data_IF_509227981860
#
_entry.id   IF_509227981860
#
_cell.length_a   1.000
_cell.length_b   1.000
_cell.length_c   1.000
_cell.angle_alpha   90.00
_cell.angle_beta   90.00
_cell.angle_gamma   90.00
#
_symmetry.space_group_name_H-M   'P 1'
#
loop_
_entity.id
_entity.type
_entity.pdbx_description
1 polymer ?
#
# COMPACT_ATOMS: atom_id res chain seq x y z
N UNK A 1 1.41 -23.64 -7.44
CA UNK A 1 1.31 -23.10 -8.93
C UNK A 1 2.48 -22.42 -9.39
N UNK A 2 3.84 -22.50 -9.84
CA UNK A 2 4.56 -22.09 -10.20
C UNK A 2 4.28 -20.57 -11.40
N UNK A 3 4.48 -19.55 -10.76
CA UNK A 3 4.13 -18.43 -11.56
C UNK A 3 5.09 -17.79 -12.53
N UNK A 4 4.35 -17.76 -14.07
CA UNK A 4 5.63 -17.47 -15.19
C UNK A 4 6.22 -17.10 -15.17
N UNK A 5 5.58 -15.32 -14.70
CA UNK A 5 5.51 -13.78 -14.61
C UNK A 5 6.44 -13.54 -13.56
N UNK A 6 7.25 -14.52 -13.14
CA UNK A 6 8.31 -13.97 -12.23
C UNK A 6 9.92 -14.00 -12.35
N UNK A 7 10.47 -12.70 -12.45
CA UNK A 7 11.95 -12.59 -12.56
C UNK A 7 12.64 -12.95 -11.38
N UNK A 8 13.02 -14.29 -11.58
CA UNK A 8 13.70 -15.10 -10.03
C UNK A 8 15.60 -14.78 -10.56
N UNK A 9 16.06 -13.87 -9.75
CA UNK A 9 17.14 -13.41 -9.64
C UNK A 9 18.23 -15.18 -9.61
N UNK A 10 18.76 -15.15 -10.33
CA UNK A 10 20.24 -16.18 -10.23
C UNK A 10 21.63 -15.76 -8.78
N UNK A 11 21.61 -16.66 -8.29
CA UNK A 11 22.65 -16.71 -7.35
C UNK A 11 23.84 -15.74 -7.54
N UNK A 12 23.72 -15.47 -8.85
CA UNK A 12 24.72 -14.97 -9.83
C UNK A 12 24.96 -13.04 -9.32
N UNK A 13 23.47 -13.26 -9.66
CA UNK A 13 23.39 -11.71 -10.00
C UNK A 13 22.94 -11.35 -8.23
N UNK A 14 22.24 -12.02 -7.18
CA UNK A 14 22.46 -11.64 -5.94
C UNK A 14 23.43 -11.25 -4.99
N UNK A 15 24.48 -12.33 -5.75
CA UNK A 15 25.76 -12.32 -4.98
C UNK A 15 26.69 -10.66 -6.15
N UNK A 16 25.84 -10.31 -7.10
CA UNK A 16 26.47 -9.23 -7.89
C UNK A 16 26.09 -7.71 -6.96
N UNK A 17 24.64 -7.49 -6.41
CA UNK A 17 24.42 -6.55 -6.20
C UNK A 17 24.33 -6.22 -4.85
N UNK A 18 24.48 -8.12 -3.93
CA UNK A 18 25.10 -8.06 -2.14
C UNK A 18 26.58 -7.38 -2.22
N UNK A 19 27.67 -7.73 -3.26
CA UNK A 19 28.71 -6.89 -3.11
C UNK A 19 29.19 -5.64 -3.15
N UNK A 20 28.23 -5.39 -4.40
CA UNK A 20 27.50 -3.63 -4.82
C UNK A 20 27.42 -3.26 -3.79
N UNK A 21 25.59 -3.46 -2.84
CA UNK A 21 25.64 -2.80 -1.80
C UNK A 21 26.24 -2.74 -0.18
N UNK A 22 27.00 -3.96 -0.06
CA UNK A 22 27.44 -4.16 1.40
C UNK A 22 28.98 -4.61 1.02
N UNK A 23 29.80 -4.41 0.13
CA UNK A 23 30.88 -4.50 0.00
C UNK A 23 31.73 -6.04 0.67
N UNK A 24 30.58 -7.03 0.39
CA UNK A 24 30.76 -8.29 1.13
C UNK A 24 30.06 -9.57 0.06
N UNK A 25 30.33 -10.63 0.71
CA UNK A 25 29.38 -11.76 -0.27
C UNK A 25 27.66 -11.88 0.60
N UNK A 26 27.21 -12.89 0.82
CA UNK A 26 26.13 -13.38 1.26
C UNK A 26 26.22 -15.08 1.73
N UNK A 27 25.74 -15.36 3.25
CA UNK A 27 25.81 -16.54 4.04
C UNK A 27 24.29 -17.15 2.97
N UNK A 28 23.26 -17.23 3.16
CA UNK A 28 22.21 -17.76 1.99
C UNK A 28 21.35 -16.75 1.70
N UNK A 29 19.98 -16.85 0.50
CA UNK A 29 19.14 -16.13 0.25
C UNK A 29 17.72 -16.97 0.14
N UNK A 30 16.95 -16.41 0.96
CA UNK A 30 15.31 -16.71 0.60
C UNK A 30 14.42 -16.23 0.17
N UNK A 31 13.53 -16.65 -0.52
CA UNK A 31 12.38 -15.89 -1.08
C UNK A 31 11.26 -15.93 0.25
N UNK A 32 10.86 -14.60 0.03
CA UNK A 32 10.34 -14.24 1.21
C UNK A 32 8.34 -14.45 0.31
N UNK A 33 8.33 -15.34 1.04
CA UNK A 33 6.38 -16.43 0.07
C UNK A 33 5.49 -15.33 0.47
N UNK A 34 5.47 -14.81 2.16
CA UNK A 34 4.54 -14.19 2.73
C UNK A 34 3.90 -13.27 2.29
N UNK A 35 2.79 -12.88 1.92
CA UNK A 35 2.36 -11.58 1.35
C UNK A 35 2.17 -11.56 -0.70
N UNK A 36 1.74 -10.67 -0.97
CA UNK A 36 0.64 -10.56 -2.46
C UNK A 36 1.97 -10.47 -3.37
N UNK A 37 3.36 -9.54 -2.87
CA UNK A 37 4.60 -9.35 -3.00
C UNK A 37 5.57 -10.39 -3.56
N UNK A 38 5.29 -10.96 -4.70
CA UNK A 38 5.87 -12.59 -5.45
C UNK A 38 7.62 -11.83 -5.38
N UNK A 39 8.04 -11.02 -4.89
CA UNK A 39 9.81 -10.19 -5.90
C UNK A 39 10.63 -9.81 -4.36
N UNK A 40 10.28 -10.09 -2.90
CA UNK A 40 11.27 -10.22 -2.01
C UNK A 40 11.95 -11.19 -1.83
N UNK A 41 13.28 -11.18 -0.69
CA UNK A 41 14.32 -12.26 -0.54
C UNK A 41 14.52 -11.64 1.07
N UNK A 42 15.16 -12.70 1.47
CA UNK A 42 15.50 -12.01 2.56
C UNK A 42 16.62 -12.94 2.65
N UNK A 43 17.72 -12.09 3.04
CA UNK A 43 19.61 -12.16 2.59
C UNK A 43 20.44 -12.04 4.09
N UNK A 44 21.26 -13.09 4.22
CA UNK A 44 21.80 -13.11 5.18
C UNK A 44 23.27 -13.16 5.30
N UNK A 45 23.74 -11.62 5.35
CA UNK A 45 24.87 -11.46 4.93
C UNK A 45 26.31 -12.39 5.52
N UNK A 46 27.84 -12.38 5.03
CA UNK A 46 28.84 -13.13 5.27
C UNK A 46 28.78 -12.67 6.99
N UNK A 47 28.54 -11.88 7.16
CA UNK A 47 28.84 -10.90 8.70
C UNK A 47 27.76 -11.28 9.51
N UNK A 48 27.17 -12.13 9.08
CA UNK A 48 25.53 -12.56 9.84
C UNK A 48 24.56 -11.59 10.27
N UNK A 49 24.12 -10.23 9.61
CA UNK A 49 23.56 -9.17 9.54
C UNK A 49 22.25 -9.70 8.30
N UNK A 50 21.06 -9.71 8.53
CA UNK A 50 19.92 -9.77 7.88
C UNK A 50 19.17 -8.33 7.03
N UNK A 51 19.00 -8.27 5.67
CA UNK A 51 18.39 -7.50 4.93
C UNK A 51 17.56 -8.02 4.15
N UNK A 52 16.51 -7.62 4.01
CA UNK A 52 15.39 -7.39 2.84
C UNK A 52 16.20 -6.46 1.74
N UNK A 53 15.76 -8.00 0.23
CA UNK A 53 16.27 -7.17 -1.09
C UNK A 53 14.73 -7.24 -2.22
N UNK A 54 14.33 -6.31 -2.06
CA UNK A 54 12.94 -6.30 -3.26
C UNK A 54 13.68 -6.10 -4.25
N UNK A 55 12.59 -6.21 -4.91
CA UNK A 55 13.03 -6.21 -6.63
C UNK A 55 11.84 -6.01 -7.75
N UNK A 56 11.60 -5.02 -8.63
CA UNK A 56 10.80 -4.97 -9.23
C UNK A 56 10.27 -5.84 -10.18
N UNK A 57 8.67 -5.72 -10.36
CA UNK A 57 8.03 -6.88 -11.47
C UNK A 57 9.10 -7.15 -12.39
N UNK A 58 8.79 -8.18 -13.48
CA UNK A 58 9.06 -8.32 -14.70
C UNK A 58 8.38 -7.26 -15.27
N UNK A 59 9.60 -6.70 -16.78
CA UNK A 59 8.65 -5.55 -17.36
C UNK A 59 7.25 -6.16 -18.58
N UNK A 60 7.32 -7.55 -18.23
CA UNK A 60 6.44 -7.75 -18.92
C UNK A 60 4.98 -8.37 -18.17
N UNK A 61 4.68 -8.03 -17.18
CA UNK A 61 4.09 -8.04 -15.78
C UNK A 61 3.12 -6.88 -16.44
N UNK A 62 1.65 -7.18 -16.58
CA UNK A 62 0.46 -6.39 -17.10
C UNK A 62 0.36 -5.62 -15.58
N UNK A 63 0.36 -4.28 -15.20
CA UNK A 63 0.24 -3.54 -14.13
C UNK A 63 -0.87 -2.69 -14.40
N UNK A 64 -1.24 -2.52 -13.25
CA UNK A 64 -2.71 -1.34 -13.97
C UNK A 64 -1.71 0.03 -13.27
N UNK A 65 -3.01 1.26 -14.04
CA UNK A 65 -2.21 2.65 -14.12
C UNK A 65 -1.59 3.09 -13.05
N UNK A 66 -2.49 2.60 -11.52
CA UNK A 66 -1.85 2.99 -10.07
C UNK A 66 -0.71 2.52 -9.78
N UNK A 67 -0.10 1.87 -10.18
CA UNK A 67 1.14 1.00 -10.07
C UNK A 67 2.39 1.26 -10.59
N UNK A 68 2.58 2.61 -11.35
CA UNK A 68 3.13 2.95 -12.16
C UNK A 68 4.37 3.58 -10.98
N UNK A 69 5.82 3.18 -11.46
CA UNK A 69 6.65 3.47 -10.38
C UNK A 69 6.64 3.08 -9.11
N UNK A 70 5.97 2.20 -8.71
CA UNK A 70 5.39 1.82 -7.48
C UNK A 70 6.74 1.65 -6.21
N UNK A 71 8.03 0.50 -7.25
CA UNK A 71 9.39 0.57 -6.16
C UNK A 71 9.73 2.20 -6.13
N UNK A 72 9.90 2.89 -6.91
CA UNK A 72 10.36 3.94 -7.08
C UNK A 72 9.61 5.05 -5.90
N UNK A 73 8.07 4.72 -5.68
CA UNK A 73 7.25 5.45 -4.60
C UNK A 73 7.54 4.97 -3.18
N UNK A 74 7.61 3.46 -2.93
CA UNK A 74 8.40 3.19 -1.98
C UNK A 74 9.55 3.51 -1.48
N UNK A 75 10.14 3.59 -2.08
CA UNK A 75 12.16 3.97 -1.29
C UNK A 75 11.88 5.65 -1.16
N UNK A 76 11.09 6.36 -1.90
CA UNK A 76 11.24 7.97 -1.78
C UNK A 76 10.20 8.16 -0.40
N UNK A 77 9.10 7.21 -0.47
CA UNK A 77 8.19 7.46 0.37
C UNK A 77 8.78 7.25 2.04
N UNK A 78 9.55 6.35 1.97
CA UNK A 78 10.27 5.64 3.36
C UNK A 78 11.55 6.35 3.64
N UNK A 79 12.33 6.43 2.47
CA UNK A 79 13.39 7.55 2.94
C UNK A 79 13.38 9.12 3.57
N UNK A 80 11.52 9.65 3.13
CA UNK A 80 11.48 10.84 3.84
C UNK A 80 10.56 10.69 4.83
N UNK A 81 10.21 9.79 5.52
CA UNK A 81 9.62 9.42 6.70
C UNK A 81 10.69 8.59 7.78
N UNK A 82 11.57 7.98 7.04
CA UNK A 82 12.82 7.81 8.17
C UNK A 82 13.77 9.08 8.55
N UNK A 83 13.51 10.14 8.22
CA UNK A 83 14.30 11.26 9.33
C UNK A 83 13.45 11.32 10.13
N UNK A 84 12.32 10.88 10.51
CA UNK A 84 11.72 10.65 11.99
C UNK A 84 11.78 9.57 12.66
N UNK A 85 13.02 9.64 14.17
CA UNK A 85 13.57 8.08 14.70
C UNK A 85 12.16 7.78 15.17
N UNK A 86 11.16 8.79 15.61
CA UNK A 86 10.14 7.68 16.24
C UNK A 86 9.06 6.45 15.30
N UNK A 87 9.44 7.02 14.06
CA UNK A 87 8.36 5.83 13.22
C UNK A 87 9.33 4.52 13.19
N UNK A 88 8.55 3.51 13.46
CA UNK A 88 9.36 2.22 12.82
C UNK A 88 9.46 1.93 11.71
N UNK A 89 9.92 2.48 11.07
CA UNK A 89 10.17 2.56 9.09
C UNK A 89 11.97 1.91 9.27
N UNK A 90 11.89 0.90 8.61
CA UNK A 90 13.41 0.04 7.70
C UNK A 90 13.53 1.50 7.00
N UNK A 91 15.23 1.27 7.58
CA UNK A 91 16.07 1.95 6.59
C UNK A 91 16.39 1.26 5.41
N UNK A 92 16.54 2.25 4.07
CA UNK A 92 16.92 1.66 3.09
C UNK A 92 18.07 1.58 2.64
N UNK A 93 18.79 1.06 2.38
CA UNK A 93 20.42 0.94 2.47
C UNK A 93 21.00 1.37 1.20
N UNK A 94 20.32 0.57 0.49
CA UNK A 94 20.21 1.21 -1.57
C UNK A 94 19.24 0.82 -2.08
N UNK A 95 19.49 1.72 -3.47
CA UNK A 95 17.90 1.71 -4.55
C UNK A 95 19.10 1.62 -5.85
N UNK A 96 19.13 1.10 -6.30
CA UNK A 96 19.67 0.95 -7.76
C UNK A 96 18.02 0.75 -9.00
N UNK A 97 18.35 1.66 -9.39
CA UNK A 97 17.01 2.18 -10.85
C UNK A 97 17.62 2.42 -12.42
N UNK A 98 18.93 1.87 -12.36
CA UNK A 98 19.83 1.82 -13.52
C UNK A 98 19.64 0.67 -14.38
N UNK A 99 19.09 -0.61 -13.94
CA UNK A 99 19.01 -1.82 -14.39
C UNK A 99 20.57 -2.17 -15.21
N UNK A 100 21.44 -1.62 -14.39
CA UNK A 100 22.89 -1.93 -14.98
C UNK A 100 23.30 -3.29 -14.08
N UNK A 101 23.38 -3.72 -13.51
CA UNK A 101 23.98 -5.00 -12.88
C UNK A 101 22.92 -6.10 -12.56
N UNK A 102 21.56 -5.83 -12.63
CA UNK A 102 20.42 -6.71 -13.25
C UNK A 102 19.81 -6.29 -13.83
N UNK A 103 18.72 -6.84 -14.95
CA UNK A 103 17.56 -6.37 -15.97
C UNK A 103 16.61 -5.83 -14.65
N UNK A 104 16.38 -4.95 -13.95
CA UNK A 104 15.55 -4.87 -12.35
C UNK A 104 15.78 -3.77 -11.81
N UNK A 105 14.54 -2.86 -11.52
CA UNK A 105 15.41 -2.10 -10.40
C UNK A 105 15.35 -2.71 -8.82
N UNK A 106 16.24 -2.53 -8.18
CA UNK A 106 16.16 -2.92 -6.76
C UNK A 106 16.74 -2.22 -5.47
N UNK A 107 16.06 -2.75 -4.50
CA UNK A 107 16.48 -1.86 -3.29
C UNK A 107 16.94 -3.07 -2.06
N UNK A 108 17.79 -2.47 -0.95
CA UNK A 108 17.90 -3.45 -0.23
C UNK A 108 17.33 -2.22 1.43
N UNK A 109 16.72 -3.12 1.82
CA UNK A 109 15.85 -2.64 3.55
C UNK A 109 16.57 -3.14 4.56
N UNK A 110 16.51 -2.13 5.75
CA UNK A 110 16.23 -3.17 7.04
C UNK A 110 15.61 -4.03 6.97
N UNK A 111 16.12 -5.56 7.66
CA UNK A 111 14.96 -6.60 7.92
C UNK A 111 14.64 -6.12 9.56
N UNK A 112 13.27 -6.16 9.22
CA UNK A 112 12.12 -5.74 10.17
C UNK A 112 12.32 -7.08 11.00
N UNK A 113 12.76 -7.17 12.38
CA UNK A 113 12.25 -8.24 13.58
C UNK A 113 10.77 -8.09 13.90
N UNK A 114 10.13 -10.00 14.36
CA UNK A 114 8.68 -9.41 14.57
C UNK A 114 8.04 -10.35 13.71
N UNK A 115 6.73 -10.29 13.81
CA UNK A 115 5.91 -11.24 13.47
C UNK A 115 4.68 -10.21 12.22
N UNK A 116 4.33 -10.68 11.41
CA UNK A 116 3.11 -9.40 10.54
C UNK A 116 2.40 -9.66 11.37
N UNK A 117 1.17 -8.36 11.84
CA UNK A 117 -0.06 -8.10 12.74
C UNK A 117 -1.15 -9.03 11.89
N UNK A 118 -1.59 -9.60 10.52
CA UNK A 118 -2.37 -10.62 10.22
C UNK A 118 -1.71 -12.00 10.83
N UNK A 119 -0.85 -12.25 11.28
CA UNK A 119 -0.85 -14.03 11.20
C UNK A 119 -0.86 -13.80 13.08
N UNK A 120 -1.04 -12.90 13.89
CA UNK A 120 -1.09 -12.86 15.16
C UNK A 120 -2.12 -12.67 15.52
N UNK A 121 -2.86 -11.49 14.68
CA UNK A 121 -4.03 -11.07 15.52
C UNK A 121 -5.24 -11.71 16.16
N UNK A 122 -5.44 -12.85 15.49
CA UNK A 122 -6.28 -13.84 16.22
C UNK A 122 -6.09 -14.50 17.65
N UNK A 123 -4.98 -14.66 17.53
CA UNK A 123 -4.01 -15.10 19.47
C UNK A 123 -3.75 -13.87 20.16
N UNK A 124 -4.40 -12.60 19.55
CA UNK A 124 -3.95 -11.38 20.48
C UNK A 124 -5.32 -11.32 21.56
N UNK A 125 -5.11 -10.92 22.54
CA UNK A 125 -6.31 -10.55 23.65
C UNK A 125 -6.56 -9.42 23.48
N UNK A 126 -8.23 -8.91 23.38
CA UNK A 126 -8.26 -7.11 23.26
C UNK A 126 -7.89 -6.23 23.55
N UNK A 127 -7.43 -6.24 24.59
CA UNK A 127 -6.34 -5.26 24.85
C UNK A 127 -5.11 -5.30 24.21
N UNK A 128 -4.55 -5.93 24.11
CA UNK A 128 -3.41 -6.12 23.43
C UNK A 128 -3.67 -5.56 21.75
N UNK A 129 -4.82 -5.71 21.06
CA UNK A 129 -5.15 -5.73 20.06
C UNK A 129 -5.46 -3.88 20.16
N UNK A 130 -6.15 -3.23 20.96
CA UNK A 130 -6.32 -2.29 21.21
C UNK A 130 -5.00 -1.17 21.13
N UNK A 131 -3.96 -1.89 22.16
CA UNK A 131 -3.02 -0.75 22.69
C UNK A 131 -2.19 -1.01 21.16
N UNK A 132 -1.85 -1.64 20.36
CA UNK A 132 -1.26 -2.07 18.78
C UNK A 132 -2.30 -0.67 18.00
N UNK A 133 -3.90 -1.01 17.61
CA UNK A 133 -4.10 -0.12 17.03
C UNK A 133 -4.29 1.56 17.43
N UNK A 134 -3.94 2.00 18.71
CA UNK A 134 -3.49 2.87 19.28
C UNK A 134 -2.20 3.60 18.77
N UNK A 135 -1.64 2.87 19.18
CA UNK A 135 0.31 3.03 18.71
C UNK A 135 0.34 3.46 17.28
N UNK A 136 -0.09 2.47 16.41
CA UNK A 136 -0.50 2.37 14.72
C UNK A 136 -0.93 3.68 14.28
N UNK A 137 -2.50 4.77 15.36
CA UNK A 137 -2.65 5.51 14.99
C UNK A 137 -2.17 6.85 15.38
N UNK A 138 -0.80 6.91 16.34
CA UNK A 138 -0.28 7.51 16.73
C UNK A 138 0.85 7.57 15.62
N UNK A 139 1.37 6.39 15.18
CA UNK A 139 2.46 6.44 13.93
C UNK A 139 1.98 6.83 12.19
N UNK A 140 0.57 6.55 12.07
CA UNK A 140 -0.08 7.03 11.14
C UNK A 140 -0.56 8.55 11.01
N UNK A 141 -0.55 9.26 12.31
CA UNK A 141 -0.54 10.60 12.39
C UNK A 141 0.52 11.23 12.17
N UNK A 142 1.74 10.61 12.72
CA UNK A 142 3.07 11.07 12.28
C UNK A 142 3.66 11.09 10.76
N UNK A 143 3.31 10.01 9.87
CA UNK A 143 2.90 10.04 8.53
C UNK A 143 2.26 10.92 7.87
N UNK A 144 1.05 11.49 8.28
CA UNK A 144 0.31 12.08 8.18
C UNK A 144 0.59 13.34 7.93
N UNK A 145 1.61 13.81 8.61
CA UNK A 145 1.90 15.05 9.18
C UNK A 145 3.19 15.67 8.16
N UNK A 146 3.60 15.06 7.28
CA UNK A 146 4.17 15.50 6.08
C UNK A 146 3.12 16.01 5.19
N UNK A 147 3.68 17.03 4.80
CA UNK A 147 2.73 18.05 3.70
C UNK A 147 3.20 17.72 2.87
N UNK A 148 2.67 18.53 1.59
CA UNK A 148 3.32 18.97 0.15
C UNK A 148 2.08 20.15 -0.74
N UNK A 149 2.56 20.77 -1.37
CA UNK A 149 1.95 22.30 -2.34
C UNK A 149 1.07 21.64 -3.31
N UNK A 150 1.18 19.98 -3.59
CA UNK A 150 -0.03 19.37 -4.75
C UNK A 150 -0.83 18.02 -4.05
N UNK A 151 -1.43 17.21 -4.48
CA UNK A 151 -2.00 16.13 -4.57
C UNK A 151 -1.41 15.60 -5.76
N UNK A 152 -1.69 13.57 -5.02
CA UNK A 152 -1.23 12.87 -5.99
C UNK A 152 0.23 12.47 -6.00
N UNK A 153 0.86 11.85 -7.46
CA UNK A 153 1.83 10.85 -7.47
C UNK A 153 3.25 11.37 -6.49
N UNK A 154 4.09 10.87 -5.78
CA UNK A 154 5.20 11.07 -5.46
C UNK A 154 6.56 10.94 -6.43
N UNK A 155 5.86 10.25 -7.51
CA UNK A 155 6.78 10.51 -8.84
C UNK A 155 6.14 11.64 -9.63
N UNK A 156 7.24 12.66 -10.33
CA UNK A 156 7.19 14.24 -10.86
C UNK A 156 6.12 13.42 -12.41
N UNK A 157 5.85 12.03 -13.20
CA UNK A 157 5.50 11.71 -14.36
C UNK A 157 3.90 11.51 -13.90
N UNK A 158 4.00 10.85 -12.63
CA UNK A 158 2.40 10.33 -12.12
C UNK A 158 1.49 11.73 -12.04
N UNK A 159 0.39 11.27 -11.76
CA UNK A 159 -0.84 12.08 -11.69
C UNK A 159 -0.51 13.93 -10.41
N UNK A 160 -0.33 14.55 -10.71
CA UNK A 160 -0.27 15.48 -9.70
C UNK A 160 -1.19 16.39 -10.01
N UNK A 161 -1.98 17.61 -8.95
CA UNK A 161 -2.64 18.43 -9.33
C UNK A 161 -3.28 19.23 -8.02
N UNK A 162 -3.55 20.53 -8.04
CA UNK A 162 -3.55 21.43 -7.15
C UNK A 162 -5.02 21.38 -6.35
N UNK A 163 -6.07 20.20 -6.83
CA UNK A 163 -7.42 20.29 -6.53
C UNK A 163 -7.43 18.32 -5.87
N UNK A 164 -7.55 18.20 -4.79
CA UNK A 164 -8.12 16.93 -4.53
C UNK A 164 -8.79 16.43 -5.26
N UNK A 165 -10.51 16.95 -5.44
CA UNK A 165 -11.50 16.39 -6.25
C UNK A 165 -11.05 16.21 -7.51
N UNK A 166 -10.58 17.17 -8.18
CA UNK A 166 -9.65 16.66 -9.42
C UNK A 166 -8.80 15.49 -9.31
N UNK A 167 -7.83 15.51 -8.58
CA UNK A 167 -6.86 14.20 -8.31
C UNK A 167 -7.06 13.32 -8.53
N UNK A 168 -8.12 13.12 -7.08
CA UNK A 168 -9.22 11.80 -6.72
C UNK A 168 -9.52 11.56 -7.66
N UNK A 169 -10.70 12.30 -8.77
CA UNK A 169 -11.50 11.66 -9.55
C UNK A 169 -10.72 11.27 -10.60
N UNK A 170 -9.56 11.60 -10.99
CA UNK A 170 -8.47 11.04 -12.13
C UNK A 170 -8.30 9.59 -11.41
N UNK A 171 -7.69 9.60 -10.82
CA UNK A 171 -7.31 8.24 -9.87
C UNK A 171 -8.25 7.00 -10.06
N UNK A 172 -9.76 7.78 -10.01
CA UNK A 172 -10.54 6.83 -10.17
C UNK A 172 -10.91 6.50 -11.46
N UNK A 173 -10.84 7.44 -12.08
CA UNK A 173 -10.89 7.31 -13.90
C UNK A 173 -9.95 6.22 -14.75
N UNK A 174 -8.74 6.75 -14.11
CA UNK A 174 -7.45 5.47 -14.18
C UNK A 174 -7.63 4.06 -13.83
N UNK A 175 -8.49 3.65 -13.12
CA UNK A 175 -8.89 2.59 -12.62
C UNK A 175 -9.69 1.92 -13.58
N UNK A 176 -10.86 2.84 -13.46
CA UNK A 176 -12.39 2.14 -14.32
C UNK A 176 -11.74 2.13 -15.91
N UNK A 177 -10.48 3.36 -16.05
CA UNK A 177 -10.44 2.85 -17.71
C UNK A 177 -9.52 1.74 -18.03
N UNK A 178 -8.36 0.95 -16.84
CA UNK A 178 -7.77 -0.37 -16.64
C UNK A 178 -8.95 -1.50 -16.45
N UNK A 179 -10.30 -1.11 -15.99
CA UNK A 179 -11.54 -2.13 -15.97
C UNK A 179 -12.01 -2.24 -17.08
N UNK A 180 -12.09 -1.21 -18.47
CA UNK A 180 -12.44 -0.99 -19.64
C UNK A 180 -11.53 -1.97 -20.34
N UNK A 181 -10.53 -1.44 -20.32
CA UNK A 181 -9.07 -1.88 -21.06
C UNK A 181 -8.81 -3.79 -21.05
N UNK A 182 -8.99 -3.77 -19.96
CA UNK A 182 -9.11 -5.64 -19.37
C UNK A 182 -10.83 -6.09 -19.65
N UNK A 183 -11.22 -5.33 -20.11
CA UNK A 183 -12.81 -5.97 -20.11
C UNK A 183 -13.54 -6.61 -18.99
N UNK A 184 -13.17 -6.29 -18.15
CA UNK A 184 -13.55 -6.57 -16.46
C UNK A 184 -15.55 -6.11 -16.22
N UNK A 185 -15.70 -7.09 -16.33
CA UNK A 185 -17.14 -7.00 -15.92
C UNK A 185 -17.15 -6.84 -14.28
N UNK A 186 -17.87 -5.56 -14.21
CA UNK A 186 -17.95 -5.29 -12.90
C UNK A 186 -19.76 -5.68 -12.60
N UNK A 187 -20.32 -5.78 -11.35
CA UNK A 187 -21.37 -5.85 -10.48
C UNK A 187 -22.28 -4.55 -10.99
N UNK A 188 -21.77 -3.08 -11.37
CA UNK A 188 -22.62 -2.67 -11.93
C UNK A 188 -22.15 -1.49 -13.45
N UNK A 189 -22.81 -1.30 -14.57
CA UNK A 189 -22.33 -0.62 -15.45
C UNK A 189 -21.72 0.39 -15.13
N UNK A 190 -20.50 0.87 -15.97
CA UNK A 190 -19.12 1.66 -15.82
C UNK A 190 -19.78 3.46 -16.05
N UNK A 191 -20.59 3.42 -16.92
CA UNK A 191 -21.76 4.72 -16.76
C UNK A 191 -22.96 4.92 -15.82
N UNK A 192 -23.25 4.01 -14.85
CA UNK A 192 -24.15 4.11 -13.32
C UNK A 192 -22.96 4.91 -12.56
N UNK A 193 -21.30 3.70 -12.36
CA UNK A 193 -20.31 4.10 -11.99
C UNK A 193 -19.82 5.56 -12.16
N UNK A 194 -19.45 6.05 -12.97
CA UNK A 194 -19.16 7.43 -13.47
C UNK A 194 -19.76 8.41 -12.76
N UNK A 195 -21.31 7.89 -13.11
CA UNK A 195 -22.52 8.74 -12.73
C UNK A 195 -22.45 8.98 -11.13
N UNK A 196 -22.22 8.08 -10.44
CA UNK A 196 -22.78 8.56 -8.85
C UNK A 196 -21.06 8.95 -7.92
N UNK A 197 -19.98 8.61 -9.11
CA UNK A 197 -18.66 9.47 -8.16
C UNK A 197 -18.82 11.21 -8.97
N UNK A 198 -19.44 11.48 -10.33
CA UNK A 198 -19.78 12.70 -10.18
C UNK A 198 -20.51 13.25 -9.63
N UNK A 199 -21.60 12.81 -9.16
CA UNK A 199 -22.46 13.16 -8.03
C UNK A 199 -21.90 13.63 -6.55
N UNK A 200 -21.35 12.80 -6.06
CA UNK A 200 -20.22 12.96 -4.85
C UNK A 200 -19.16 13.68 -4.90
N UNK A 201 -18.39 14.21 -6.22
CA UNK A 201 -17.30 14.68 -6.24
C UNK A 201 -17.18 15.90 -5.31
N UNK A 202 -18.16 17.19 -5.34
CA UNK A 202 -18.26 18.11 -4.43
C UNK A 202 -17.43 17.57 -2.36
N UNK A 203 -18.18 16.79 -2.05
CA UNK A 203 -17.60 15.78 -1.11
C UNK A 203 -15.95 16.14 -0.90
N UNK A 204 -14.76 16.20 -2.21
CA UNK A 204 -13.59 16.17 -1.71
C UNK A 204 -13.07 17.69 -1.54
N UNK A 205 -13.61 18.39 -2.55
CA UNK A 205 -13.51 20.05 -2.22
C UNK A 205 -13.26 20.45 -0.48
N UNK A 206 -13.94 20.22 -0.04
CA UNK A 206 -13.05 20.33 1.69
C UNK A 206 -11.40 20.19 1.55
N UNK A 207 -11.28 19.22 1.13
CA UNK A 207 -9.79 19.07 1.46
C UNK A 207 -9.02 20.03 1.13
N UNK A 208 -8.10 20.73 1.53
CA UNK A 208 -7.06 22.11 0.92
C UNK A 208 -5.72 21.78 1.37
N UNK A 209 -5.49 20.83 2.14
CA UNK A 209 -3.79 20.32 2.00
C UNK A 209 -3.49 18.89 1.88
N UNK A 210 -2.17 18.68 0.94
CA UNK A 210 -2.17 17.73 0.91
C UNK A 210 -1.55 16.92 2.09
N UNK A 211 -1.62 15.77 2.42
CA UNK A 211 -0.78 15.23 3.43
C UNK A 211 0.02 13.29 2.68
N UNK A 212 1.13 13.31 3.31
CA UNK A 212 1.54 11.84 3.26
C UNK A 212 0.27 11.02 3.65
N UNK A 213 -0.28 10.31 2.27
CA UNK A 213 -0.69 8.52 3.01
C UNK A 213 -0.18 7.14 2.52
N UNK A 214 0.66 6.63 3.58
CA UNK A 214 0.93 5.47 3.25
C UNK A 214 -0.31 4.69 2.49
N UNK A 215 -1.70 4.44 2.63
CA UNK A 215 -2.70 3.79 2.03
C UNK A 215 -3.03 2.48 2.08
N UNK A 216 -1.87 1.59 2.57
CA UNK A 216 -1.62 0.39 2.35
C UNK A 216 -1.30 0.36 3.56
N UNK A 217 -1.91 0.07 5.06
CA UNK A 217 -1.35 -0.13 6.54
C UNK A 217 -2.25 -0.86 6.87
N UNK A 218 -2.25 -2.59 5.96
CA UNK A 218 -3.32 -3.55 6.53
C UNK A 218 -2.22 -4.12 7.54
N UNK A 219 -3.21 -5.32 8.27
CA UNK A 219 -2.68 -5.92 9.13
C UNK A 219 -1.27 -6.95 8.86
N UNK A 220 -1.47 -7.13 7.23
CA UNK A 220 0.19 -8.09 6.66
C UNK A 220 1.02 -7.28 6.57
N UNK A 221 1.25 -5.22 6.72
CA UNK A 221 2.39 -4.44 6.78
C UNK A 221 2.80 -4.29 7.60
N UNK A 222 2.31 -4.49 8.96
CA UNK A 222 2.37 -4.25 10.38
C UNK A 222 3.17 -5.42 10.98
N UNK A 223 4.19 -4.70 11.20
CA UNK A 223 5.00 -5.63 12.15
C UNK A 223 4.96 -5.60 13.89
N UNK A 224 4.92 -7.14 14.53
CA UNK A 224 4.58 -6.52 16.02
C UNK A 224 6.42 -7.40 16.36
N UNK A 225 6.55 -7.40 17.42
CA UNK A 225 7.67 -7.97 18.41
C UNK A 225 7.45 -7.16 19.34
N UNK A 226 7.75 -8.46 20.69
CA UNK A 226 7.27 -8.24 22.15
C UNK A 226 6.18 -7.18 22.52
N UNK A 227 5.30 -7.28 22.01
CA UNK A 227 3.97 -6.18 22.47
C UNK A 227 3.70 -5.21 21.80
N UNK A 228 4.86 -4.85 20.95
CA UNK A 228 4.66 -3.24 20.37
C UNK A 228 5.05 -3.34 18.46
N UNK A 229 4.61 -2.48 17.65
CA UNK A 229 4.77 -1.84 16.69
C UNK A 229 6.43 -2.13 16.02
N UNK A 230 7.10 -3.13 15.79
CA UNK A 230 8.41 -3.16 15.31
C UNK A 230 8.87 -2.86 13.59
N UNK A 231 7.46 -3.05 13.27
CA UNK A 231 8.17 -2.17 11.38
C UNK A 231 6.71 -2.00 11.31
N UNK A 232 7.06 -0.65 10.00
CA UNK A 232 6.06 -0.47 9.13
C UNK A 232 6.56 -0.59 7.88
N UNK A 233 5.78 -1.46 7.01
CA UNK A 233 6.46 -1.65 5.45
C UNK A 233 5.74 -1.60 4.44
N UNK A 234 6.31 -1.70 3.39
CA UNK A 234 5.21 -1.64 1.82
C UNK A 234 4.68 -0.30 1.53
N UNK A 235 5.29 0.83 1.44
CA UNK A 235 4.97 2.18 1.28
C UNK A 235 4.19 2.17 -0.12
N UNK A 236 4.41 1.32 -1.33
CA UNK A 236 4.68 1.51 -2.10
C UNK A 236 3.14 2.19 -3.08
N UNK A 237 2.10 1.92 -2.34
CA UNK A 237 0.70 2.62 -2.98
C UNK A 237 0.84 4.14 -1.95
N UNK A 238 2.08 4.75 -1.87
CA UNK A 238 1.72 6.27 -0.95
C UNK A 238 1.35 6.87 -2.23
N UNK A 239 0.67 8.10 -1.61
CA UNK A 239 0.71 9.58 -2.31
C UNK A 239 0.32 10.57 -1.20
N UNK A 240 0.27 11.93 -2.07
CA UNK A 240 0.06 12.63 -1.66
C UNK A 240 -1.41 12.98 -1.34
N UNK A 241 -2.10 13.34 -0.27
CA UNK A 241 -3.84 13.47 -0.10
C UNK A 241 -4.61 13.73 0.98
N UNK A 242 -5.83 12.95 1.32
CA UNK A 242 -6.54 13.65 2.21
C UNK A 242 -6.16 12.18 3.39
N UNK A 243 -5.92 12.61 4.26
CA UNK A 243 -6.03 11.41 4.85
C UNK A 243 -6.83 10.29 5.82
N UNK A 244 -7.94 10.75 5.27
CA UNK A 244 -8.86 9.77 5.22
C UNK A 244 -8.94 8.46 4.27
N UNK A 245 -8.08 8.82 3.30
CA UNK A 245 -7.73 7.31 2.42
C UNK A 245 -7.00 6.24 3.33
N UNK A 246 -6.39 6.31 4.44
CA UNK A 246 -6.08 5.16 4.96
C UNK A 246 -6.32 4.27 5.90
N UNK A 247 -5.64 3.00 5.46
CA UNK A 247 -6.68 1.83 5.50
C UNK A 247 -7.30 1.77 7.23
N UNK A 248 -7.00 2.12 8.15
CA UNK A 248 -7.47 2.19 8.84
C UNK A 248 -8.83 3.14 9.52
N UNK A 249 -8.99 3.83 8.76
CA UNK A 249 -10.25 4.85 8.44
C UNK A 249 -11.51 4.08 7.73
N UNK A 250 -11.02 3.39 6.91
CA UNK A 250 -11.93 2.16 5.93
C UNK A 250 -13.42 1.15 6.74
N UNK A 251 -13.58 1.15 6.15
CA UNK A 251 -15.24 -0.11 6.54
C UNK A 251 -14.46 -1.72 7.08
N UNK A 252 -13.33 -1.76 6.10
CA UNK A 252 -12.67 -3.40 6.36
C UNK A 252 -12.01 -3.27 8.27
N UNK A 253 -11.95 -2.15 8.78
CA UNK A 253 -11.21 -2.24 10.08
C UNK A 253 -12.20 -1.68 11.34
N UNK A 254 -13.33 -1.38 10.74
CA UNK A 254 -14.72 -1.00 11.94
C UNK A 254 -14.18 -1.13 13.54
N UNK A 255 -14.01 -2.55 13.45
CA UNK A 255 -13.68 -3.17 15.02
C UNK A 255 -12.50 -2.86 15.99
N UNK A 256 -10.95 -2.29 15.15
CA UNK A 256 -10.11 -1.50 15.52
C UNK A 256 -10.38 -0.17 15.57
N UNK A 257 -11.49 0.51 15.16
CA UNK A 257 -11.57 1.91 14.81
C UNK A 257 -11.39 2.49 16.09
N UNK A 258 -12.03 2.47 16.97
CA UNK A 258 -12.08 3.55 18.19
C UNK A 258 -10.70 3.38 18.74
N UNK A 259 -9.58 2.64 19.29
CA UNK A 259 -8.32 2.49 19.55
C UNK A 259 -7.60 3.13 18.79
N UNK A 260 -7.74 3.08 17.11
CA UNK A 260 -6.89 3.48 16.60
C UNK A 260 -7.22 4.87 16.37
N UNK A 261 -8.16 5.45 16.23
CA UNK A 261 -9.02 7.40 16.35
C UNK A 261 -8.12 8.02 17.31
N UNK A 262 -8.25 7.03 18.91
CA UNK A 262 -7.67 7.60 19.84
C UNK A 262 -6.30 8.16 20.15
N UNK A 263 -5.61 6.81 19.10
CA UNK A 263 -3.94 7.22 18.99
C UNK A 263 -3.91 8.00 18.33
N UNK A 264 -4.53 8.33 17.15
CA UNK A 264 -4.37 9.74 15.67
C UNK A 264 -4.70 10.71 16.13
N UNK A 265 -5.77 10.87 17.38
CA UNK A 265 -5.91 11.87 18.29
C UNK A 265 -7.70 12.69 17.60
N UNK A 266 -8.38 11.76 17.11
CA UNK A 266 -9.59 12.24 16.41
C UNK A 266 -10.76 11.46 17.56
N UNK A 267 -11.50 11.69 18.20
CA UNK A 267 -12.75 11.29 18.25
C UNK A 267 -14.12 10.49 17.31
N UNK A 268 -13.56 10.17 16.45
CA UNK A 268 -14.27 9.37 15.23
C UNK A 268 -14.29 10.68 14.20
N UNK A 269 -14.96 10.26 13.09
CA UNK A 269 -15.06 11.05 11.66
C UNK A 269 -16.50 11.78 11.86
N UNK A 270 -16.39 13.10 11.61
CA UNK A 270 -17.50 13.95 11.47
C UNK A 270 -18.43 13.49 10.07
N UNK A 271 -19.55 13.87 10.02
CA UNK A 271 -20.53 13.31 9.03
C UNK A 271 -19.88 14.13 7.37
N UNK A 272 -19.73 14.74 7.56
CA UNK A 272 -18.71 14.62 5.99
C UNK A 272 -17.80 14.34 6.00
N UNK A 273 -16.45 13.98 6.43
CA UNK A 273 -15.30 13.06 6.70
C UNK A 273 -16.11 11.39 6.44
N UNK A 274 -17.33 10.79 7.03
CA UNK A 274 -17.79 9.64 6.90
C UNK A 274 -18.51 9.65 5.01
N UNK A 275 -18.88 10.44 4.76
CA UNK A 275 -19.05 10.73 3.53
C UNK A 275 -18.30 10.33 2.48
N UNK A 276 -17.35 11.44 2.82
CA UNK A 276 -15.73 11.43 2.05
C UNK A 276 -15.36 9.68 2.06
N UNK A 277 -15.44 9.65 3.04
CA UNK A 277 -14.84 7.95 3.17
C UNK A 277 -15.21 6.83 2.21
N UNK A 278 -17.02 6.99 2.14
CA UNK A 278 -17.50 6.21 1.20
C UNK A 278 -16.86 6.19 -0.38
N UNK A 279 -16.52 7.29 -0.88
CA UNK A 279 -15.46 7.16 -1.90
C UNK A 279 -14.73 6.47 -1.82
N UNK A 280 -13.20 6.85 -0.81
CA UNK A 280 -12.21 6.06 -0.56
C UNK A 280 -12.23 4.59 -0.29
N UNK A 281 -13.19 4.23 0.13
CA UNK A 281 -13.94 2.82 0.26
C UNK A 281 -14.15 2.22 -0.99
N UNK A 282 -14.52 2.70 -1.87
CA UNK A 282 -15.19 2.30 -3.00
C UNK A 282 -13.88 2.22 -4.22
N UNK A 283 -13.24 3.48 -4.09
CA UNK A 283 -11.85 3.21 -4.67
C UNK A 283 -11.29 1.97 -4.56
N UNK A 284 -11.12 1.52 -3.28
CA UNK A 284 -10.48 0.54 -3.51
C UNK A 284 -11.39 -1.04 -3.55
N UNK A 285 -12.71 -0.74 -3.54
CA UNK A 285 -13.61 -1.85 -3.78
C UNK A 285 -13.37 -1.96 -5.20
N UNK A 286 -13.46 -0.33 -6.46
CA UNK A 286 -12.67 -0.95 -8.04
C UNK A 286 -11.14 -2.02 -7.60
N UNK A 287 -10.32 -1.46 -7.29
CA UNK A 287 -8.95 -1.97 -7.40
C UNK A 287 -9.19 -3.57 -6.98
N UNK A 288 -9.61 -3.92 -6.15
CA UNK A 288 -10.09 -5.34 -5.64
C UNK A 288 -10.55 -6.02 -6.76
N UNK A 289 -11.51 -5.32 -7.49
CA UNK A 289 -12.52 -6.47 -8.54
C UNK A 289 -12.03 -6.34 -9.57
N UNK A 290 -11.02 -5.09 -10.33
CA UNK A 290 -10.11 -5.07 -11.44
C UNK A 290 -9.05 -6.06 -11.46
N UNK A 291 -8.21 -5.33 -10.53
CA UNK A 291 -7.06 -6.37 -9.90
C UNK A 291 -7.12 -8.07 -10.22
N UNK A 292 -8.20 -8.70 -10.06
CA UNK A 292 -8.27 -10.06 -9.74
C UNK A 292 -7.65 -10.61 -11.28
N UNK A 293 -8.30 -9.71 -12.32
CA UNK A 293 -7.90 -10.18 -13.96
C UNK A 293 -6.65 -9.65 -14.34
N UNK A 294 -5.83 -8.46 -13.47
CA UNK A 294 -4.33 -8.30 -14.10
C UNK A 294 -3.63 -9.23 -13.19
N UNK A 295 -3.70 -9.54 -12.26
CA UNK A 295 -3.51 -10.87 -11.01
C UNK A 295 -3.75 -12.09 -11.68
N UNK A 296 -4.62 -12.41 -12.22
CA UNK A 296 -4.93 -13.99 -13.09
C UNK A 296 -5.20 -14.67 -11.90
N UNK A 297 -6.51 -13.75 -10.70
CA UNK A 297 -6.72 -15.04 -9.74
C UNK A 297 -7.50 -15.82 -9.89
N UNK A 298 -7.18 -17.00 -9.58
CA UNK A 298 -8.18 -18.36 -10.02
C UNK A 298 -8.66 -18.63 -8.39
N UNK A 299 -8.96 -17.90 -7.55
CA UNK A 299 -9.22 -18.14 -6.13
C UNK A 299 -10.95 -17.69 -6.32
N UNK A 300 -11.98 -18.61 -6.18
CA UNK A 300 -13.02 -18.06 -6.60
C UNK A 300 -14.15 -17.91 -5.26
N UNK A 301 -13.28 -17.84 -4.34
CA UNK A 301 -14.15 -17.19 -2.84
C UNK A 301 -13.62 -15.83 -2.84
N UNK A 302 -12.22 -15.45 -3.27
CA UNK A 302 -11.80 -14.12 -2.94
C UNK A 302 -12.43 -13.39 -4.11
N UNK A 303 -11.79 -13.98 -5.64
CA UNK A 303 -13.01 -13.18 -6.61
C UNK A 303 -14.36 -12.73 -6.24
N UNK A 304 -15.55 -14.14 -5.55
CA UNK A 304 -16.47 -13.61 -4.81
C UNK A 304 -16.78 -12.50 -3.72
N UNK A 305 -15.69 -12.29 -3.65
CA UNK A 305 -15.64 -11.54 -2.43
C UNK A 305 -15.61 -10.30 -2.49
N UNK A 306 -14.34 -10.17 -3.86
CA UNK A 306 -14.39 -8.46 -3.84
C UNK A 306 -15.56 -7.86 -4.36
N UNK A 307 -15.98 -8.80 -5.11
CA UNK A 307 -17.38 -8.69 -6.21
C UNK A 307 -18.66 -8.37 -4.98
N UNK A 308 -18.88 -8.95 -3.57
CA UNK A 308 -19.27 -8.78 -2.75
C UNK A 308 -19.27 -7.51 -2.05
N UNK A 309 -17.63 -6.84 -1.77
CA UNK A 309 -17.31 -6.16 -1.15
C UNK A 309 -17.87 -4.80 -2.08
N UNK A 310 -17.74 -4.44 -3.52
CA UNK A 310 -18.00 -3.55 -4.73
C UNK A 310 -19.21 -3.52 -4.48
N UNK A 311 -20.47 -4.72 -4.16
CA UNK A 311 -22.11 -4.53 -4.34
C UNK A 311 -22.50 -3.78 -2.52
N UNK A 312 -21.50 -3.90 -2.01
CA UNK A 312 -21.75 -2.83 -0.66
C UNK A 312 -21.22 -1.93 -0.42
N UNK A 313 -20.14 -1.20 -1.17
CA UNK A 313 -19.82 -0.10 -1.48
C UNK A 313 -20.48 0.70 -2.45
N UNK A 314 -20.94 -0.12 -3.36
CA UNK A 314 -21.38 0.86 -4.62
C UNK A 314 -22.86 1.23 -4.07
N UNK A 315 -23.26 0.33 -3.05
CA UNK A 315 -25.08 0.68 -2.36
C UNK A 315 -24.68 1.98 -1.49
N UNK A 316 -23.40 2.13 -0.36
CA UNK A 316 -23.20 3.27 0.17
C UNK A 316 -22.93 4.64 -0.83
N UNK A 317 -22.14 4.48 -2.06
CA UNK A 317 -22.46 5.37 -2.87
C UNK A 317 -23.02 6.16 -2.76
N UNK A 318 -24.68 4.95 -3.93
CA UNK A 318 -25.58 5.81 -4.10
C UNK A 318 -26.46 6.21 -2.81
N UNK A 319 -26.00 5.84 -1.75
CA UNK A 319 -26.92 6.63 -0.30
C UNK A 319 -26.36 7.62 -0.10
N UNK A 320 -25.04 8.22 -0.67
CA UNK A 320 -24.37 9.68 -0.25
C UNK A 320 -25.76 10.72 -0.42
#
# INVERSE_FOLDING_TARGET
MENENKYRLSNQEIGTIVREAFGQGYASASELTDGWANMAYSIVLEDGRKTVLKIAPSPDKLMMRYENNIMKTEVESMRLVADNPVLPVPRIYTYDSTCELIRAEYFFMEYVEGTALNQIRDALAPEERDAIARQLGGYNRMINDYKNGFFGSLQPDGRRGDSWAETFGGMLEDVLADGKDADVTLPASYGEIEKEIARSSELLTEVKEASLVHWDLWDGNIFVKDGGISGLIDFERAFWGDPLCEFYFGRLTQASSKAFYAGYGINGLTEAERRRRVLYDFYLDLILVIECTYRKYENQDHIRWTHDNFKQGFKLLQAL
#
